data_IF_653322688002
#
_entry.id   IF_653322688002
#
_cell.length_a   1.000
_cell.length_b   1.000
_cell.length_c   1.000
_cell.angle_alpha   90.00
_cell.angle_beta   90.00
_cell.angle_gamma   90.00
#
_symmetry.space_group_name_H-M   'P 1'
#
loop_
_entity.id
_entity.type
_entity.pdbx_description
1 polymer ?
#
# COMPACT_ATOMS: atom_id res chain seq x y z
N UNK A 1 -9.51 -14.75 13.47
CA UNK A 1 -8.66 -16.05 13.98
C UNK A 1 -7.63 -15.87 13.14
N UNK A 2 -6.53 -16.35 13.85
CA UNK A 2 -5.34 -16.57 13.28
C UNK A 2 -5.29 -18.01 12.38
N UNK A 3 -4.37 -18.27 11.54
CA UNK A 3 -5.05 -19.27 10.60
C UNK A 3 -3.62 -20.26 10.84
N UNK A 4 -4.17 -21.31 10.99
CA UNK A 4 -3.17 -22.01 11.58
C UNK A 4 -1.59 -22.38 11.06
N UNK A 5 -1.87 -22.10 9.75
CA UNK A 5 -0.14 -21.93 8.98
C UNK A 5 0.71 -20.71 9.53
N UNK A 6 -0.13 -19.63 10.52
CA UNK A 6 0.64 -18.31 10.81
C UNK A 6 0.73 -18.61 12.22
N UNK A 7 0.29 -19.58 12.97
CA UNK A 7 0.71 -20.34 14.26
C UNK A 7 1.14 -21.32 14.68
N UNK A 8 2.05 -22.22 13.66
CA UNK A 8 2.71 -23.28 12.92
C UNK A 8 4.34 -22.82 13.70
N UNK A 9 4.85 -24.24 14.36
CA UNK A 9 5.72 -24.10 15.10
C UNK A 9 7.13 -23.54 14.13
N UNK A 10 7.03 -24.11 12.60
CA UNK A 10 7.74 -23.38 11.72
C UNK A 10 7.73 -22.11 11.45
N UNK A 11 6.45 -21.35 11.57
CA UNK A 11 6.25 -19.68 11.61
C UNK A 11 7.08 -19.51 12.68
N UNK A 12 6.96 -19.66 13.99
CA UNK A 12 7.51 -19.41 15.39
C UNK A 12 9.04 -19.51 15.16
N UNK A 13 9.29 -20.28 14.83
CA UNK A 13 11.00 -20.68 14.73
C UNK A 13 11.66 -19.47 13.84
N UNK A 14 11.11 -19.39 12.44
CA UNK A 14 11.63 -18.35 11.05
C UNK A 14 11.19 -16.65 12.01
N UNK A 15 10.25 -16.57 12.59
CA UNK A 15 10.08 -15.10 13.59
C UNK A 15 11.04 -15.04 14.48
N UNK A 16 11.52 -15.99 15.27
CA UNK A 16 12.68 -15.89 16.32
C UNK A 16 13.99 -15.56 15.56
N UNK A 17 13.92 -15.98 14.74
CA UNK A 17 15.75 -16.10 13.70
C UNK A 17 15.70 -14.60 12.93
N UNK A 18 14.54 -14.29 12.60
CA UNK A 18 14.20 -12.89 11.77
C UNK A 18 14.38 -11.70 12.41
N UNK A 19 14.16 -11.70 14.31
CA UNK A 19 13.41 -10.91 15.23
C UNK A 19 12.68 -10.35 14.85
N UNK A 20 11.62 -10.77 13.91
CA UNK A 20 10.26 -10.10 14.21
C UNK A 20 9.37 -10.82 15.25
N UNK A 21 8.78 -9.37 16.17
CA UNK A 21 7.82 -9.66 16.79
C UNK A 21 6.54 -9.93 16.12
N UNK A 22 6.01 -11.50 16.12
CA UNK A 22 4.42 -11.30 15.63
C UNK A 22 3.47 -10.75 16.42
N UNK A 23 2.37 -9.69 15.65
CA UNK A 23 1.10 -9.21 16.31
C UNK A 23 0.26 -10.23 15.69
N UNK A 24 -0.32 -10.90 16.50
CA UNK A 24 -1.92 -12.01 16.49
C UNK A 24 -3.23 -10.62 16.47
N UNK A 25 -3.54 -10.53 15.46
CA UNK A 25 -5.03 -10.58 15.09
C UNK A 25 -6.32 -10.72 16.33
N UNK A 26 -6.52 -10.53 17.21
CA UNK A 26 -7.36 -11.06 18.03
C UNK A 26 -8.58 -10.97 16.84
N UNK A 27 -9.86 -12.09 17.17
CA UNK A 27 -11.39 -12.42 16.38
C UNK A 27 -11.93 -10.49 16.67
N UNK A 28 -11.30 -9.99 17.35
CA UNK A 28 -12.17 -8.52 17.76
C UNK A 28 -11.07 -7.20 16.98
N UNK A 29 -10.32 -7.18 16.90
CA UNK A 29 -9.79 -5.70 15.96
C UNK A 29 -10.34 -6.21 14.76
N UNK A 30 -11.51 -5.80 14.09
CA UNK A 30 -11.89 -5.52 12.47
C UNK A 30 -11.58 -4.34 11.73
N UNK A 31 -10.88 -3.33 12.83
CA UNK A 31 -9.67 -1.89 11.42
C UNK A 31 -8.40 -3.05 11.38
N UNK A 32 -8.09 -3.45 12.25
CA UNK A 32 -6.46 -3.91 11.49
C UNK A 32 -6.50 -5.14 9.47
N UNK A 33 -8.22 -5.67 10.27
CA UNK A 33 -7.85 -6.36 9.19
C UNK A 33 -8.84 -5.87 8.14
N UNK A 34 -9.98 -4.99 8.15
CA UNK A 34 -10.72 -4.30 7.13
C UNK A 34 -9.56 -3.37 6.33
N UNK A 35 -8.37 -2.94 6.78
CA UNK A 35 -7.31 -2.72 5.83
C UNK A 35 -6.55 -3.67 4.83
N UNK A 36 -6.43 -4.80 5.75
CA UNK A 36 -6.20 -6.06 4.80
C UNK A 36 -7.18 -6.57 3.62
N UNK A 37 -8.38 -6.19 4.40
CA UNK A 37 -9.50 -6.62 3.06
C UNK A 37 -9.59 -6.00 2.19
N UNK A 38 -9.65 -4.18 2.33
CA UNK A 38 -9.74 -3.54 1.73
C UNK A 38 -8.47 -3.75 0.32
N UNK A 39 -7.13 -3.74 0.54
CA UNK A 39 -6.33 -4.06 -0.02
C UNK A 39 -6.40 -5.01 -0.91
N UNK A 40 -6.69 -6.04 -0.72
CA UNK A 40 -6.96 -7.35 -1.13
C UNK A 40 -8.03 -7.32 -2.03
N UNK A 41 -9.09 -6.72 -1.91
CA UNK A 41 -10.43 -6.16 -2.90
C UNK A 41 -9.60 -5.54 -4.21
N UNK A 42 -8.92 -4.29 -3.91
CA UNK A 42 -8.44 -3.39 -4.65
C UNK A 42 -7.44 -3.77 -5.80
N UNK A 43 -6.32 -5.35 -4.97
CA UNK A 43 -5.37 -5.71 -5.76
C UNK A 43 -6.57 -6.93 -6.96
N UNK A 44 -7.87 -7.27 -6.32
CA UNK A 44 -8.43 -8.02 -6.83
C UNK A 44 -9.38 -7.59 -8.41
N UNK A 45 -9.96 -6.46 -8.14
CA UNK A 45 -10.19 -5.49 -9.25
C UNK A 45 -9.01 -5.15 -9.72
N UNK A 46 -7.92 -4.86 -9.77
CA UNK A 46 -6.96 -4.23 -10.18
C UNK A 46 -6.37 -5.63 -11.10
N UNK A 47 -6.26 -6.80 -10.80
CA UNK A 47 -6.08 -7.97 -11.47
C UNK A 47 -7.43 -8.08 -12.66
N UNK A 48 -8.27 -8.20 -12.58
CA UNK A 48 -9.42 -8.09 -13.22
C UNK A 48 -9.39 -7.30 -14.73
N UNK A 49 -8.52 -6.26 -14.59
CA UNK A 49 -8.49 -5.21 -15.23
C UNK A 49 -6.82 -5.88 -16.62
N UNK A 50 -6.04 -6.54 -15.39
CA UNK A 50 -4.80 -7.10 -16.11
C UNK A 50 -5.01 -9.10 -16.96
N UNK A 51 -5.95 -9.31 -16.59
CA UNK A 51 -6.53 -10.87 -16.86
C UNK A 51 -7.00 -10.83 -17.80
N UNK A 52 -7.20 -11.72 -19.01
CA UNK A 52 -8.34 -12.22 -19.92
C UNK A 52 -9.51 -12.64 -19.27
N UNK A 53 -11.03 -12.03 -19.45
CA UNK A 53 -12.14 -12.69 -18.78
C UNK A 53 -12.31 -14.48 -19.43
N UNK A 54 -11.84 -14.74 -20.27
CA UNK A 54 -11.40 -16.02 -21.09
C UNK A 54 -10.62 -17.39 -20.56
N UNK A 55 -9.60 -16.71 -19.50
CA UNK A 55 -8.89 -17.63 -19.75
C UNK A 55 -8.07 -16.87 -18.26
N UNK A 56 -8.55 -17.49 -17.24
CA UNK A 56 -7.24 -16.69 -15.74
C UNK A 56 -6.01 -17.66 -15.50
N UNK A 57 -5.84 -18.55 -16.44
CA UNK A 57 -4.27 -19.65 -16.16
C UNK A 57 -3.10 -19.05 -16.23
N UNK A 58 -2.90 -17.58 -16.47
CA UNK A 58 -2.07 -16.42 -16.89
C UNK A 58 -1.76 -15.84 -15.71
N UNK A 59 -2.83 -15.71 -14.40
CA UNK A 59 -2.76 -14.56 -13.65
C UNK A 59 -1.19 -14.79 -12.64
N UNK A 60 -0.59 -15.39 -13.08
CA UNK A 60 0.96 -15.17 -12.19
C UNK A 60 1.55 -14.24 -12.88
N UNK A 61 1.30 -14.67 -14.53
CA UNK A 61 2.16 -13.33 -15.41
C UNK A 61 1.56 -12.31 -15.36
N UNK A 62 0.35 -12.11 -14.90
CA UNK A 62 -0.29 -10.82 -14.98
C UNK A 62 0.04 -10.52 -14.00
N UNK A 63 0.45 -11.01 -12.77
CA UNK A 63 0.76 -10.35 -10.84
C UNK A 63 1.94 -9.12 -11.60
N UNK A 64 2.73 -9.58 -11.80
CA UNK A 64 4.25 -8.45 -11.56
C UNK A 64 3.70 -7.03 -12.31
N UNK A 65 2.87 -6.96 -13.26
CA UNK A 65 2.25 -5.97 -14.15
C UNK A 65 1.05 -5.50 -13.19
N UNK A 66 0.31 -6.12 -12.62
CA UNK A 66 -0.68 -5.96 -10.90
C UNK A 66 0.04 -5.09 -10.56
N UNK A 67 1.04 -5.54 -9.63
CA UNK A 67 1.98 -4.92 -8.64
C UNK A 67 2.38 -3.66 -9.07
N UNK A 68 3.07 -3.78 -10.07
CA UNK A 68 3.84 -2.52 -10.58
C UNK A 68 2.72 -1.52 -10.92
N UNK A 69 1.60 -1.50 -11.66
CA UNK A 69 0.48 -0.37 -11.51
C UNK A 69 0.00 -0.05 -10.13
N UNK A 70 -0.29 -0.86 -9.55
CA UNK A 70 -0.30 -0.87 -7.91
C UNK A 70 0.54 0.16 -7.26
N UNK A 71 2.08 -0.29 -7.23
CA UNK A 71 3.13 0.90 -6.79
C UNK A 71 2.99 1.74 -7.02
N UNK A 72 2.90 2.24 -8.63
CA UNK A 72 3.44 3.53 -9.03
C UNK A 72 1.87 4.63 -9.26
N UNK A 73 0.89 3.93 -8.85
CA UNK A 73 -0.44 4.48 -8.66
C UNK A 73 -0.81 5.39 -7.61
N UNK A 74 -1.32 6.59 -7.37
CA UNK A 74 -1.49 7.61 -6.34
C UNK A 74 -2.42 6.77 -5.47
N UNK A 75 -2.30 6.59 -4.17
CA UNK A 75 -3.64 6.13 -3.60
C UNK A 75 -4.80 6.72 -2.79
N UNK A 76 -5.99 7.18 -2.83
CA UNK A 76 -6.99 8.13 -2.40
C UNK A 76 -6.63 8.15 -0.98
N UNK A 77 -6.22 7.42 -0.13
CA UNK A 77 -6.34 7.59 1.43
C UNK A 77 -4.70 8.18 2.24
N UNK A 78 -3.64 7.52 0.80
CA UNK A 78 -2.25 8.71 1.13
C UNK A 78 -2.00 10.03 0.56
N UNK A 79 -2.74 10.16 -0.64
CA UNK A 79 -2.26 11.14 -1.56
C UNK A 79 -0.80 10.92 -2.28
N UNK A 80 -0.19 9.51 -2.01
CA UNK A 80 0.78 9.23 -2.43
C UNK A 80 1.21 7.67 -3.12
N UNK A 81 1.74 7.52 -3.96
CA UNK A 81 2.16 5.90 -4.55
C UNK A 81 2.95 5.10 -3.55
N UNK A 82 2.41 3.93 -2.93
CA UNK A 82 3.00 3.02 -2.47
C UNK A 82 4.75 3.01 -2.53
N UNK A 83 5.59 3.27 -3.81
CA UNK A 83 6.48 3.10 -3.96
C UNK A 83 7.29 4.31 -3.46
N UNK A 84 7.02 5.61 -3.39
CA UNK A 84 7.52 6.99 -2.82
C UNK A 84 7.25 6.17 -1.34
N UNK A 85 6.67 6.19 -0.34
CA UNK A 85 6.49 5.89 1.17
C UNK A 85 7.40 4.87 1.18
N UNK A 86 7.54 4.32 0.87
CA UNK A 86 8.71 3.09 1.02
C UNK A 86 10.20 3.53 0.60
N UNK A 87 10.74 3.80 -0.44
CA UNK A 87 12.03 4.21 -1.14
C UNK A 87 11.88 5.81 -1.41
N UNK A 88 11.14 6.91 -1.07
CA UNK A 88 11.14 8.27 -1.36
C UNK A 88 11.09 8.50 -2.99
N UNK A 89 11.22 7.73 -3.50
CA UNK A 89 11.05 7.76 -4.81
C UNK A 89 10.15 7.08 -5.80
N UNK A 90 9.43 7.85 -6.89
CA UNK A 90 8.65 7.36 -7.96
C UNK A 90 9.31 6.02 -8.40
N UNK A 91 8.44 4.84 -8.95
CA UNK A 91 9.21 4.25 -9.97
C UNK A 91 9.24 4.69 -11.37
N UNK A 92 10.28 4.78 -12.20
CA UNK A 92 9.99 4.76 -13.73
C UNK A 92 9.54 3.92 -14.51
N UNK A 93 8.66 4.38 -14.33
CA UNK A 93 7.51 3.42 -15.98
C UNK A 93 7.97 4.15 -17.78
N UNK A 94 7.72 2.88 -18.46
CA UNK A 94 7.54 3.14 -19.74
C UNK A 94 7.41 4.86 -20.27
N UNK A 95 6.52 4.99 -19.05
CA UNK A 95 5.69 6.40 -20.13
C UNK A 95 6.68 7.29 -19.54
N UNK A 96 7.61 7.54 -18.71
CA UNK A 96 8.89 8.25 -18.57
C UNK A 96 9.51 8.62 -19.05
N UNK A 97 9.67 7.44 -20.25
CA UNK A 97 11.01 7.77 -21.07
C UNK A 97 10.14 8.64 -22.26
N UNK A 98 8.81 8.33 -22.39
CA UNK A 98 8.27 8.87 -23.40
C UNK A 98 8.28 9.93 -23.30
N UNK A 99 7.55 10.74 -21.88
CA UNK A 99 7.42 11.87 -21.43
C UNK A 99 8.62 12.10 -20.51
N UNK A 100 9.74 12.59 -20.53
CA UNK A 100 10.77 12.87 -20.25
C UNK A 100 10.13 14.27 -18.94
N UNK A 101 9.96 13.54 -17.70
CA UNK A 101 9.93 15.04 -16.48
C UNK A 101 10.97 15.77 -16.74
N UNK A 102 11.27 17.13 -16.53
CA UNK A 102 12.08 17.87 -16.13
C UNK A 102 13.08 17.54 -15.54
N UNK A 103 13.92 17.43 -15.53
CA UNK A 103 15.48 16.52 -14.94
C UNK A 103 16.07 17.69 -13.48
N UNK A 104 15.82 18.00 -12.63
CA UNK A 104 16.49 18.24 -11.58
C UNK A 104 17.76 17.93 -11.64
N UNK A 105 19.22 18.82 -11.72
CA UNK A 105 20.56 18.96 -11.56
C UNK A 105 21.00 17.73 -10.96
N UNK A 106 22.00 17.09 -11.58
CA UNK A 106 22.29 16.17 -10.36
C UNK A 106 23.34 16.45 -9.34
N UNK A 107 22.27 16.15 -8.02
CA UNK A 107 22.74 16.43 -6.75
C UNK A 107 24.33 16.04 -6.13
N UNK A 108 25.21 16.42 -5.56
CA UNK A 108 26.22 15.90 -4.81
C UNK A 108 25.63 14.52 -3.28
N UNK A 109 26.62 13.88 -3.64
CA UNK A 109 25.49 11.99 -3.07
C UNK A 109 25.34 12.67 -1.83
N UNK A 110 26.15 13.25 -0.65
CA UNK A 110 25.63 13.49 0.11
C UNK A 110 23.59 14.72 0.41
N UNK A 111 23.58 15.59 -0.41
CA UNK A 111 22.59 16.76 -0.40
C UNK A 111 22.13 15.68 -0.94
N UNK A 112 22.04 14.85 -1.98
CA UNK A 112 20.79 13.72 -2.80
C UNK A 112 20.07 12.86 -1.47
N UNK A 113 21.23 12.48 -0.64
CA UNK A 113 20.57 11.38 0.59
C UNK A 113 19.38 12.33 1.71
N UNK A 114 20.15 13.64 1.69
CA UNK A 114 19.25 14.71 2.14
C UNK A 114 18.14 14.99 2.40
N UNK A 115 17.98 15.42 0.83
CA UNK A 115 16.52 15.84 0.13
C UNK A 115 15.86 14.46 0.07
N UNK A 116 16.16 13.36 -0.56
CA UNK A 116 15.60 11.59 0.10
C UNK A 116 14.87 12.03 1.29
N UNK A 117 15.59 11.39 2.03
CA UNK A 117 15.47 11.82 3.46
C UNK A 117 14.22 13.13 4.19
N UNK A 118 14.79 13.85 3.83
CA UNK A 118 12.99 15.16 3.85
C UNK A 118 12.16 14.79 2.64
N UNK A 119 12.26 14.68 2.08
CA UNK A 119 11.24 14.23 0.52
C UNK A 119 10.12 13.07 1.58
N UNK A 120 10.96 11.54 1.92
CA UNK A 120 10.21 10.67 2.71
C UNK A 120 9.77 10.95 3.80
N UNK A 121 10.45 11.99 4.92
CA UNK A 121 9.52 12.33 6.00
C UNK A 121 8.10 13.48 5.73
N UNK A 122 8.59 14.03 4.76
CA UNK A 122 7.44 14.96 4.17
C UNK A 122 6.26 14.41 3.67
N UNK A 123 6.71 13.01 2.93
CA UNK A 123 5.52 12.27 2.32
C UNK A 123 4.84 11.72 3.45
N UNK A 124 5.58 10.89 4.18
CA UNK A 124 4.82 10.40 5.44
C UNK A 124 3.87 11.13 6.63
N UNK A 125 4.40 12.52 6.64
CA UNK A 125 3.46 13.99 7.43
C UNK A 125 2.10 13.60 6.41
N UNK A 126 2.24 13.94 5.21
CA UNK A 126 1.31 14.44 4.52
C UNK A 126 0.26 12.92 4.40
N UNK A 127 0.95 11.85 4.03
CA UNK A 127 -0.01 10.59 3.96
C UNK A 127 -1.02 10.42 5.08
N UNK A 128 -0.18 10.44 6.63
CA UNK A 128 -0.47 10.44 7.89
C UNK A 128 -2.02 11.74 7.65
N UNK A 129 -1.82 12.76 7.19
CA UNK A 129 -2.90 13.79 7.44
C UNK A 129 -3.93 13.43 6.42
N UNK A 130 -3.75 13.15 5.29
CA UNK A 130 -4.70 12.53 4.39
C UNK A 130 -5.48 11.20 5.26
N UNK A 131 -4.82 10.24 5.79
CA UNK A 131 -5.23 8.77 6.40
C UNK A 131 -6.56 9.67 7.74
N UNK A 132 -5.69 10.64 8.42
CA UNK A 132 -6.94 11.13 9.31
C UNK A 132 -8.11 11.38 8.42
N UNK A 133 -7.74 12.29 7.71
CA UNK A 133 -8.86 13.03 7.36
C UNK A 133 -9.79 11.52 6.57
N UNK A 134 -9.32 11.28 5.63
CA UNK A 134 -10.29 9.70 5.15
C UNK A 134 -10.07 9.35 6.47
N UNK A 135 -10.14 8.96 7.46
CA UNK A 135 -10.77 8.12 8.70
C UNK A 135 -11.85 9.09 9.08
N UNK A 136 -11.82 10.49 9.61
CA UNK A 136 -12.83 11.63 9.93
C UNK A 136 -13.76 11.34 8.73
N UNK A 137 -13.78 11.32 7.96
CA UNK A 137 -14.88 10.92 7.00
C UNK A 137 -15.62 9.56 6.51
N UNK A 138 -14.72 8.93 6.88
CA UNK A 138 -15.62 7.66 6.87
C UNK A 138 -16.28 7.30 7.89
N UNK A 139 -15.92 7.48 9.40
CA UNK A 139 -16.23 7.89 10.73
C UNK A 139 -17.93 8.90 11.00
N UNK A 140 -17.67 9.74 10.26
CA UNK A 140 -18.71 10.13 9.79
C UNK A 140 -20.04 10.19 8.99
N UNK A 141 -19.64 9.04 8.01
CA UNK A 141 -20.58 8.43 7.22
C UNK A 141 -21.09 7.53 7.58
N UNK A 142 -20.95 6.39 8.44
CA UNK A 142 -21.10 5.02 9.10
C UNK A 142 -22.19 5.73 9.81
N UNK A 143 -21.48 7.01 11.04
CA UNK A 143 -22.35 7.76 12.09
C UNK A 143 -23.72 8.26 11.77
N UNK A 144 -23.68 8.43 10.51
CA UNK A 144 -25.01 9.02 9.74
C UNK A 144 -26.08 7.53 9.71
N UNK A 145 -25.45 7.01 8.97
CA UNK A 145 -26.46 5.38 8.69
C UNK A 145 -26.54 5.07 9.99
N UNK A 146 -26.20 4.72 10.85
CA UNK A 146 -26.21 4.06 12.42
C UNK A 146 -27.60 4.45 13.07
N UNK A 147 -27.33 5.97 13.19
CA UNK A 147 -28.25 7.24 13.68
C UNK A 147 -29.15 7.95 13.08
N UNK A 148 -29.24 7.28 11.81
CA UNK A 148 -30.07 8.21 11.06
C UNK A 148 -30.81 7.24 9.93
N UNK A 149 -32.22 6.82 10.41
CA UNK A 149 -33.63 6.25 10.23
C UNK A 149 -34.60 6.25 11.87
N UNK A 150 -34.61 7.12 11.66
CA UNK A 150 -36.12 7.80 12.59
C UNK A 150 -37.09 8.62 11.72
#
# INVERSE_FOLDING_TARGET
MGGSNFESMLMREMCHIFNIKKSITTAYYPEENGLMERTNHTLKNSFKAFLNPEDTRDWDIALPRCLLAYRATVHAPTGQTPQVMVSSRGLRLASDVLLPADHHEPLLTTEHIHQMHSSLVRGQKLARLHLQAAQRQQRAYFGREVYGTE
#
